data_IF_337652560598
#
_entry.id   IF_337652560598
#
_cell.length_a   1.000
_cell.length_b   1.000
_cell.length_c   1.000
_cell.angle_alpha   90.00
_cell.angle_beta   90.00
_cell.angle_gamma   90.00
#
_symmetry.space_group_name_H-M   'P 1'
#
loop_
_entity.id
_entity.type
_entity.pdbx_description
1 polymer ?
#
# COMPACT_ATOMS: atom_id res chain seq x y z
N UNK A 1 -28.25 47.76 16.21
CA UNK A 1 -28.68 46.55 16.74
C UNK A 1 -29.40 45.39 16.28
N UNK A 2 -30.31 45.91 15.72
CA UNK A 2 -31.59 44.88 14.98
C UNK A 2 -30.46 44.36 13.93
N UNK A 3 -29.92 44.68 13.06
CA UNK A 3 -29.39 44.26 11.67
C UNK A 3 -28.04 43.31 11.89
N UNK A 4 -27.30 43.79 13.31
CA UNK A 4 -26.36 42.80 14.23
C UNK A 4 -26.52 41.02 14.49
N UNK A 5 -27.97 41.46 15.22
CA UNK A 5 -28.45 40.28 15.71
C UNK A 5 -29.26 39.06 14.29
N UNK A 6 -29.62 39.88 13.61
CA UNK A 6 -30.12 39.02 12.39
C UNK A 6 -29.03 38.08 11.80
N UNK A 7 -27.79 39.10 11.25
CA UNK A 7 -26.06 38.51 11.13
C UNK A 7 -25.98 37.48 12.09
N UNK A 8 -25.96 37.60 13.72
CA UNK A 8 -25.57 36.85 14.44
C UNK A 8 -26.70 35.38 13.91
N UNK A 9 -27.95 35.43 13.93
CA UNK A 9 -28.91 34.58 13.96
C UNK A 9 -28.45 33.47 12.74
N UNK A 10 -28.54 34.35 11.47
CA UNK A 10 -28.55 33.58 9.88
C UNK A 10 -27.22 32.83 10.09
N UNK A 11 -26.19 33.11 10.64
CA UNK A 11 -24.56 32.43 10.67
C UNK A 11 -24.68 31.07 11.97
N UNK A 12 -25.55 31.55 12.85
CA UNK A 12 -25.92 30.53 13.50
C UNK A 12 -26.55 28.94 13.25
N UNK A 13 -27.67 29.64 12.28
CA UNK A 13 -28.40 28.60 11.59
C UNK A 13 -27.76 27.98 10.58
N UNK A 14 -26.88 28.50 9.93
CA UNK A 14 -25.66 28.00 9.18
C UNK A 14 -25.12 27.04 9.67
N UNK A 15 -24.46 27.25 10.51
CA UNK A 15 -23.25 26.55 11.86
C UNK A 15 -24.68 24.89 12.46
N UNK A 16 -26.00 25.80 12.54
CA UNK A 16 -26.41 24.20 12.68
C UNK A 16 -27.09 23.27 11.88
N UNK A 17 -27.08 23.80 9.81
CA UNK A 17 -27.23 22.98 9.47
C UNK A 17 -26.27 22.34 8.77
N UNK A 18 -24.78 22.49 8.85
CA UNK A 18 -23.44 22.62 8.50
C UNK A 18 -23.04 21.06 9.71
N UNK A 19 -23.66 21.42 10.62
CA UNK A 19 -23.24 20.36 12.05
C UNK A 19 -24.41 19.16 11.50
N UNK A 20 -25.63 19.72 11.44
CA UNK A 20 -26.73 18.28 10.96
C UNK A 20 -26.27 17.70 9.96
N UNK A 21 -25.77 18.32 8.57
CA UNK A 21 -25.29 17.87 7.27
C UNK A 21 -23.84 16.65 8.07
N UNK A 22 -23.35 17.28 8.74
CA UNK A 22 -21.97 16.61 8.85
C UNK A 22 -21.98 15.33 9.52
N UNK A 23 -23.19 15.18 10.45
CA UNK A 23 -23.15 13.94 11.76
C UNK A 23 -24.11 12.94 10.72
N UNK A 24 -23.33 12.14 10.33
CA UNK A 24 -23.82 11.04 10.18
C UNK A 24 -24.34 9.97 11.62
N UNK A 25 -25.44 9.37 11.46
CA UNK A 25 -25.93 7.95 12.24
C UNK A 25 -24.86 6.95 12.16
N UNK A 26 -24.27 6.79 13.31
CA UNK A 26 -22.96 5.30 13.14
C UNK A 26 -24.12 4.14 12.92
N UNK A 27 -24.20 3.27 11.82
CA UNK A 27 -24.72 1.87 11.37
C UNK A 27 -24.03 0.95 12.51
N UNK A 28 -25.00 0.86 13.35
CA UNK A 28 -24.55 -0.58 14.39
C UNK A 28 -25.19 -1.53 13.78
N UNK A 29 -25.69 -2.09 12.29
CA UNK A 29 -25.96 -2.80 11.82
C UNK A 29 -24.49 -4.53 12.42
N UNK A 30 -24.91 -5.07 12.00
CA UNK A 30 -24.34 -6.28 11.90
C UNK A 30 -23.40 -6.37 10.81
N UNK A 31 -21.96 -6.11 10.51
CA UNK A 31 -21.47 -6.22 9.17
C UNK A 31 -22.22 -7.57 8.33
N UNK A 32 -22.24 -7.97 8.74
CA UNK A 32 -22.90 -9.30 7.87
C UNK A 32 -23.95 -9.16 7.50
N UNK A 33 -24.94 -8.21 7.70
CA UNK A 33 -25.88 -7.27 7.05
C UNK A 33 -25.66 -5.79 6.00
N UNK A 34 -24.89 -5.67 6.06
CA UNK A 34 -24.32 -4.78 5.35
C UNK A 34 -24.67 -5.45 3.58
N UNK A 35 -24.68 -4.20 2.75
CA UNK A 35 -24.55 -4.13 1.17
C UNK A 35 -23.26 -4.44 0.73
N UNK A 36 -22.07 -4.03 1.52
CA UNK A 36 -20.62 -4.24 1.30
C UNK A 36 -20.40 -5.76 1.38
N UNK A 37 -20.71 -6.19 2.34
CA UNK A 37 -20.58 -7.29 2.60
C UNK A 37 -21.10 -8.50 1.80
N UNK A 38 -22.47 -8.15 1.80
CA UNK A 38 -23.10 -9.29 0.33
C UNK A 38 -22.45 -9.02 -1.12
N UNK A 39 -22.04 -7.56 -1.44
CA UNK A 39 -21.33 -7.71 -2.60
C UNK A 39 -19.99 -7.66 -2.82
N UNK A 40 -19.34 -8.30 -1.38
CA UNK A 40 -18.12 -8.57 -0.98
C UNK A 40 -18.18 -10.05 -1.62
N UNK A 41 -19.34 -11.14 -0.65
CA UNK A 41 -19.45 -12.37 -0.97
C UNK A 41 -20.18 -12.41 -2.64
N UNK A 42 -20.54 -12.19 -3.43
CA UNK A 42 -20.76 -11.88 -4.47
C UNK A 42 -19.83 -12.12 -5.27
N UNK A 43 -18.42 -10.72 -4.97
CA UNK A 43 -17.80 -10.96 -6.13
C UNK A 43 -16.68 -12.06 -5.49
N UNK A 44 -16.60 -12.49 -4.37
CA UNK A 44 -15.72 -13.56 -4.05
C UNK A 44 -16.23 -15.26 -4.77
N UNK A 45 -17.90 -15.02 -5.17
CA UNK A 45 -18.26 -16.78 -5.52
C UNK A 45 -17.86 -16.63 -7.01
N UNK A 46 -18.17 -15.41 -7.31
CA UNK A 46 -18.20 -14.89 -8.91
C UNK A 46 -16.69 -15.54 -9.35
N UNK A 47 -15.30 -15.07 -8.43
CA UNK A 47 -13.99 -15.45 -8.81
C UNK A 47 -14.01 -16.59 -8.34
N UNK A 48 -14.26 -17.35 -7.33
CA UNK A 48 -14.38 -18.77 -7.37
C UNK A 48 -14.48 -19.77 -8.25
N UNK A 49 -15.63 -19.06 -9.22
CA UNK A 49 -16.26 -19.98 -10.64
C UNK A 49 -15.40 -19.94 -11.57
N UNK A 50 -14.35 -18.90 -11.67
CA UNK A 50 -13.98 -18.78 -12.73
C UNK A 50 -12.30 -19.42 -12.51
N UNK A 51 -12.02 -19.75 -11.27
CA UNK A 51 -10.70 -20.29 -10.75
C UNK A 51 -10.51 -21.36 -11.63
N UNK A 52 -9.00 -21.27 -11.92
CA UNK A 52 -8.52 -22.12 -12.45
C UNK A 52 -7.49 -22.88 -11.94
N UNK A 53 -7.42 -24.16 -12.28
CA UNK A 53 -6.31 -24.94 -11.09
C UNK A 53 -5.42 -25.38 -12.18
N UNK A 54 -4.24 -25.51 -11.94
CA UNK A 54 -2.62 -25.53 -13.09
C UNK A 54 -2.12 -26.77 -12.08
N UNK A 55 -2.48 -27.91 -12.86
CA UNK A 55 -1.63 -29.25 -12.51
C UNK A 55 -0.21 -29.32 -13.49
N UNK A 56 0.83 -30.16 -12.56
CA UNK A 56 1.60 -30.25 -13.03
C UNK A 56 2.66 -30.40 -12.38
N UNK A 57 4.46 -30.10 -12.92
CA UNK A 57 5.15 -29.59 -12.02
C UNK A 57 5.62 -28.18 -11.80
N UNK A 58 5.54 -28.67 -10.35
CA UNK A 58 6.15 -27.02 -9.54
C UNK A 58 7.12 -26.60 -9.79
N UNK A 59 7.64 -25.61 -10.48
CA UNK A 59 9.36 -25.00 -10.59
C UNK A 59 9.12 -23.63 -9.21
N UNK A 60 10.00 -23.74 -8.54
CA UNK A 60 10.00 -22.57 -7.94
C UNK A 60 11.39 -21.68 -8.06
N UNK A 61 11.75 -20.77 -8.02
CA UNK A 61 12.75 -19.32 -7.94
C UNK A 61 12.52 -18.48 -6.76
N UNK A 62 13.69 -18.10 -6.38
CA UNK A 62 13.56 -17.09 -5.62
C UNK A 62 15.14 -15.98 -5.98
N UNK A 63 14.74 -14.82 -5.21
CA UNK A 63 15.62 -13.98 -5.17
C UNK A 63 15.66 -13.09 -4.41
N UNK A 64 16.49 -12.47 -3.82
CA UNK A 64 17.30 -11.08 -2.74
C UNK A 64 18.10 -10.07 -3.43
N UNK A 65 17.67 -8.81 -2.66
CA UNK A 65 18.44 -8.17 -3.28
C UNK A 65 18.64 -6.76 -2.01
N UNK A 66 20.06 -6.91 -1.14
CA UNK A 66 20.09 -5.48 -0.23
C UNK A 66 19.59 -3.81 -1.22
N UNK A 67 18.61 -3.43 -0.42
CA UNK A 67 17.43 -2.20 -0.24
C UNK A 67 17.97 -1.12 0.53
N UNK A 68 19.04 -1.57 1.60
CA UNK A 68 19.70 -0.28 2.27
C UNK A 68 20.08 0.59 1.75
N UNK A 69 19.21 1.94 2.03
CA UNK A 69 20.04 2.82 0.77
C UNK A 69 21.36 3.42 1.76
N UNK A 70 22.27 3.94 1.43
CA UNK A 70 24.03 4.53 2.27
C UNK A 70 23.00 6.50 2.57
N UNK A 71 23.55 6.36 3.70
CA UNK A 71 23.41 7.41 4.68
C UNK A 71 24.85 8.49 3.91
N UNK A 72 25.01 9.32 2.92
CA UNK A 72 25.86 10.16 2.83
C UNK A 72 25.37 10.97 2.04
N UNK A 73 26.18 12.06 1.81
CA UNK A 73 25.46 13.34 0.67
C UNK A 73 26.27 12.69 -0.90
N UNK A 74 25.16 12.13 -1.43
CA UNK A 74 25.46 11.81 -2.73
C UNK A 74 24.16 12.14 -3.75
N UNK A 75 23.92 10.80 -4.84
CA UNK A 75 22.70 10.95 -5.72
C UNK A 75 21.58 9.91 -5.30
N UNK A 76 20.44 10.30 -4.69
CA UNK A 76 19.52 9.68 -4.50
C UNK A 76 18.95 8.42 -5.71
N UNK A 77 19.40 8.50 -6.88
CA UNK A 77 19.12 7.51 -8.01
C UNK A 77 20.21 6.60 -7.73
N UNK A 78 21.30 6.47 -6.99
CA UNK A 78 22.28 5.78 -6.60
C UNK A 78 21.74 4.99 -5.40
N UNK A 79 20.99 5.65 -4.66
CA UNK A 79 20.75 5.14 -3.44
C UNK A 79 21.32 5.81 -2.37
N UNK A 80 22.02 7.03 -2.42
CA UNK A 80 22.30 7.74 -1.53
C UNK A 80 22.04 8.94 -1.00
N UNK A 81 21.44 8.94 0.12
CA UNK A 81 21.05 9.91 1.16
C UNK A 81 21.53 10.87 2.29
N UNK A 82 21.36 12.05 1.67
CA UNK A 82 21.99 12.78 3.47
C UNK A 82 20.71 12.58 4.23
N UNK A 83 20.15 12.77 4.35
CA UNK A 83 18.97 12.11 5.47
C UNK A 83 18.06 11.44 5.02
N UNK A 84 17.57 10.67 5.94
CA UNK A 84 16.37 9.14 5.38
C UNK A 84 15.62 9.17 6.96
N UNK A 85 14.45 9.25 6.41
CA UNK A 85 13.29 9.72 8.14
C UNK A 85 13.33 8.54 7.96
N UNK A 86 13.13 7.89 8.93
CA UNK A 86 12.55 6.25 9.86
C UNK A 86 11.16 6.13 9.72
N UNK A 87 10.43 5.39 9.21
CA UNK A 87 8.84 5.23 8.59
C UNK A 87 8.16 4.73 10.01
N UNK A 88 6.85 5.51 10.52
CA UNK A 88 6.06 5.32 11.34
C UNK A 88 6.53 5.67 12.90
N UNK A 89 7.53 6.38 12.89
CA UNK A 89 8.04 7.52 13.83
C UNK A 89 7.19 8.93 14.50
N UNK A 90 6.46 9.17 13.59
CA UNK A 90 5.59 10.05 13.67
C UNK A 90 6.44 11.17 12.81
N UNK A 91 6.99 12.77 12.56
CA UNK A 91 7.50 13.81 12.14
C UNK A 91 8.72 13.50 11.44
N UNK A 92 9.36 12.10 11.90
CA UNK A 92 10.66 12.03 11.36
C UNK A 92 11.51 11.89 12.47
N UNK A 93 12.43 11.13 13.10
CA UNK A 93 13.02 10.59 13.39
C UNK A 93 14.03 10.36 12.32
N UNK A 94 15.19 10.75 11.96
CA UNK A 94 16.35 10.73 11.37
C UNK A 94 17.00 9.26 11.65
N UNK A 95 17.63 8.42 10.66
CA UNK A 95 18.32 7.60 10.97
C UNK A 95 19.60 8.08 11.10
N UNK A 96 20.28 7.56 11.98
CA UNK A 96 21.58 7.76 12.16
C UNK A 96 22.69 6.47 11.91
N UNK A 97 22.15 5.69 11.50
CA UNK A 97 23.17 4.56 11.28
C UNK A 97 22.36 2.94 10.51
N UNK A 98 22.89 2.21 10.09
CA UNK A 98 22.17 1.29 9.89
C UNK A 98 22.63 -0.11 11.07
N UNK A 99 21.90 -0.47 11.46
CA UNK A 99 22.31 -1.60 12.52
C UNK A 99 21.73 -2.99 11.58
N UNK A 100 20.84 -3.28 11.15
CA UNK A 100 20.11 -4.26 9.92
C UNK A 100 19.89 -4.13 8.56
N UNK A 101 20.74 -4.58 7.52
CA UNK A 101 20.17 -4.60 6.24
C UNK A 101 18.72 -4.86 6.17
N UNK A 102 18.38 -3.71 5.05
CA UNK A 102 16.74 -4.05 4.19
C UNK A 102 16.86 -4.78 3.33
N UNK A 103 15.70 -5.40 3.07
CA UNK A 103 15.84 -6.61 1.87
C UNK A 103 14.66 -6.22 0.97
N UNK A 104 14.38 -6.57 -0.37
CA UNK A 104 13.61 -6.94 -1.14
C UNK A 104 13.91 -8.54 -1.43
N UNK A 105 13.07 -9.33 -1.19
CA UNK A 105 12.76 -10.39 -1.60
C UNK A 105 11.73 -11.26 -2.72
N UNK A 106 12.28 -12.19 -3.43
CA UNK A 106 11.26 -12.66 -4.35
C UNK A 106 11.16 -14.32 -4.28
N UNK A 107 9.96 -14.49 -4.67
CA UNK A 107 9.57 -15.96 -4.79
C UNK A 107 8.91 -16.01 -5.80
N UNK A 108 9.46 -16.70 -7.24
CA UNK A 108 8.47 -17.44 -8.52
C UNK A 108 7.85 -18.13 -8.20
N UNK A 109 6.88 -18.98 -8.74
CA UNK A 109 6.03 -20.14 -8.83
C UNK A 109 5.76 -20.51 -10.35
N UNK A 110 6.46 -21.16 -10.99
CA UNK A 110 5.25 -21.43 -12.14
C UNK A 110 4.95 -23.10 -11.65
N UNK A 111 3.83 -22.93 -12.78
CA UNK A 111 3.15 -24.41 -13.27
C UNK A 111 2.35 -24.79 -14.82
N UNK A 112 2.86 -25.06 -15.59
CA UNK A 112 2.86 -25.46 -16.81
C UNK A 112 2.97 -24.40 -17.67
N UNK A 113 3.91 -23.23 -17.45
CA UNK A 113 4.19 -21.39 -18.01
C UNK A 113 3.56 -20.79 -17.40
N UNK A 114 2.23 -21.02 -16.20
CA UNK A 114 2.04 -20.28 -15.62
C UNK A 114 2.20 -19.55 -14.66
N UNK A 115 3.31 -18.45 -14.14
CA UNK A 115 4.28 -18.23 -13.70
C UNK A 115 3.48 -16.84 -12.60
N UNK A 116 3.74 -17.13 -11.36
CA UNK A 116 3.15 -16.01 -9.89
C UNK A 116 4.48 -15.55 -9.45
N UNK A 117 4.41 -14.01 -8.90
CA UNK A 117 5.61 -13.81 -8.18
C UNK A 117 4.98 -13.36 -7.14
N UNK A 118 5.36 -13.43 -5.85
CA UNK A 118 5.16 -12.90 -4.68
C UNK A 118 6.61 -12.08 -4.04
N UNK A 119 6.74 -10.68 -4.12
CA UNK A 119 7.87 -9.62 -3.89
C UNK A 119 7.24 -9.67 -2.28
N UNK A 120 8.25 -9.29 -1.51
CA UNK A 120 8.01 -8.92 -0.18
C UNK A 120 9.48 -7.63 -0.10
N UNK A 121 9.14 -6.80 0.57
CA UNK A 121 10.21 -5.51 0.92
C UNK A 121 10.20 -5.19 2.34
N UNK A 122 11.28 -5.21 2.75
CA UNK A 122 11.83 -4.89 4.07
C UNK A 122 11.43 -3.37 4.66
N UNK A 123 9.95 -2.73 4.29
CA UNK A 123 9.69 -1.16 4.21
C UNK A 123 7.81 -1.41 5.01
N UNK A 124 7.60 -0.13 5.25
CA UNK A 124 6.60 0.03 5.70
C UNK A 124 5.07 -0.29 5.54
N UNK A 125 5.02 -0.19 3.28
CA UNK A 125 4.48 -0.70 2.71
C UNK A 125 4.97 -0.75 1.60
N UNK A 126 4.12 -1.03 0.44
CA UNK A 126 4.51 -1.15 -0.70
C UNK A 126 3.52 0.39 -1.21
N UNK A 127 4.02 1.30 -1.37
CA UNK A 127 3.72 2.58 -2.24
C UNK A 127 3.37 1.93 -3.69
N UNK A 128 2.09 2.81 -3.97
CA UNK A 128 1.95 3.13 -5.42
C UNK A 128 2.58 2.82 -6.88
N UNK A 129 3.77 4.07 -6.22
CA UNK A 129 4.57 4.83 -6.66
C UNK A 129 5.90 3.70 -7.41
N UNK A 130 6.19 2.71 -6.10
CA UNK A 130 6.87 1.84 -6.34
C UNK A 130 6.75 0.78 -7.19
N UNK A 131 5.50 0.26 -6.95
CA UNK A 131 4.71 -0.61 -7.46
C UNK A 131 4.83 -0.32 -9.26
N UNK A 132 4.37 1.11 -9.98
CA UNK A 132 4.79 1.75 -10.76
C UNK A 132 5.43 1.39 -11.50
N UNK A 133 6.39 1.97 -10.36
CA UNK A 133 8.26 2.19 -11.10
C UNK A 133 8.80 1.15 -11.15
N UNK A 134 8.18 -0.09 -10.26
CA UNK A 134 8.64 -1.52 -10.57
C UNK A 134 8.03 -2.37 -12.24
N UNK A 135 6.88 -2.23 -12.40
CA UNK A 135 6.45 -2.19 -13.55
C UNK A 135 6.86 -1.14 -14.50
N UNK A 136 7.25 -0.33 -14.73
CA UNK A 136 8.05 0.16 -15.53
C UNK A 136 9.21 -0.13 -15.89
N UNK A 137 10.19 -0.46 -15.25
CA UNK A 137 11.18 -1.16 -15.12
C UNK A 137 11.66 -2.59 -16.05
N UNK A 138 10.20 -3.58 -15.55
CA UNK A 138 10.14 -4.59 -16.07
C UNK A 138 9.25 -4.60 -17.35
N UNK A 139 8.81 -3.52 -17.85
CA UNK A 139 8.56 -3.37 -19.23
C UNK A 139 9.60 -3.70 -20.25
N UNK A 140 9.41 -4.71 -21.06
CA UNK A 140 10.14 -4.96 -22.15
C UNK A 140 11.31 -6.06 -21.59
N UNK A 141 11.62 -6.43 -20.36
CA UNK A 141 12.24 -7.18 -19.85
C UNK A 141 11.62 -8.38 -19.68
N UNK A 142 10.43 -8.38 -18.67
CA UNK A 142 9.66 -9.54 -18.65
C UNK A 142 7.86 -9.60 -19.42
N UNK A 143 8.06 -10.87 -19.54
CA UNK A 143 6.50 -10.95 -20.12
C UNK A 143 5.40 -11.35 -18.93
N UNK A 144 5.97 -11.05 -17.66
CA UNK A 144 4.98 -11.36 -16.52
C UNK A 144 4.20 -10.10 -16.55
N UNK A 145 2.61 -10.44 -16.43
CA UNK A 145 2.00 -9.62 -16.64
C UNK A 145 1.52 -9.15 -14.98
N UNK A 146 0.67 -8.15 -14.87
CA UNK A 146 1.04 -7.21 -13.65
C UNK A 146 0.27 -8.11 -12.48
N UNK A 147 -0.55 -8.72 -12.65
CA UNK A 147 -2.00 -9.03 -12.05
C UNK A 147 -1.71 -10.50 -11.43
N UNK A 148 -0.22 -10.99 -11.80
CA UNK A 148 0.70 -12.29 -11.82
C UNK A 148 2.10 -12.28 -10.98
N UNK A 149 1.86 -10.53 -10.48
CA UNK A 149 2.97 -10.00 -9.13
C UNK A 149 2.15 -9.56 -7.91
N UNK A 150 2.13 -10.31 -7.13
CA UNK A 150 1.53 -10.05 -5.62
C UNK A 150 2.82 -9.39 -4.76
N UNK A 151 2.49 -7.96 -4.28
CA UNK A 151 3.44 -7.22 -3.48
C UNK A 151 3.23 -6.79 -2.39
N UNK A 152 4.14 -7.19 -1.20
CA UNK A 152 3.91 -7.32 0.10
C UNK A 152 4.95 -6.23 0.54
N UNK A 153 4.89 -5.76 2.15
CA UNK A 153 5.77 -5.18 3.27
C UNK A 153 5.87 -5.87 4.36
N UNK A 154 7.10 -5.99 4.85
CA UNK A 154 6.87 -6.62 6.21
C UNK A 154 6.55 -5.71 7.56
N UNK A 155 5.68 -4.15 7.34
CA UNK A 155 5.58 -3.39 7.72
C UNK A 155 6.42 -2.58 8.79
N UNK A 156 8.10 -2.50 8.88
CA UNK A 156 8.54 -2.16 9.72
C UNK A 156 8.66 -1.16 9.55
N UNK A 157 8.61 -0.59 11.03
CA UNK A 157 9.02 1.48 11.20
C UNK A 157 9.86 1.21 11.38
N UNK A 158 11.54 0.73 11.06
CA UNK A 158 12.49 1.03 11.43
C UNK A 158 13.68 1.26 10.24
N UNK A 159 12.39 0.97 8.71
CA UNK A 159 13.34 1.00 7.53
C UNK A 159 13.10 2.74 6.95
N UNK A 160 13.34 2.78 5.38
CA UNK A 160 13.54 4.33 5.60
C UNK A 160 11.40 4.08 4.96
N UNK A 161 11.50 5.59 4.72
CA UNK A 161 10.19 6.28 4.63
C UNK A 161 10.44 6.37 3.37
N UNK A 162 8.84 5.55 2.53
CA UNK A 162 9.06 5.56 0.94
C UNK A 162 7.45 6.40 0.43
N UNK A 163 7.13 7.04 0.73
CA UNK A 163 5.78 7.94 0.65
C UNK A 163 6.44 8.54 -1.09
#
# INVERSE_FOLDING_TARGET
MKKWLKIIASLLVIILVILYVSISKIDTSPYFESSYYHNTIANINVADSIRKTSKGRLLAGFARMNITPTIMDGDASNGEFNKIKLAGFGDGQIATGVHDSIFAKAIALEVNGETIVLVSADLLMMAETVVEGIEKELKGKSTLARDHIIFGATHTHSSMFNW
#
